data_IF_223511596456
#
_entry.id   IF_223511596456
#
_cell.length_a   1.000
_cell.length_b   1.000
_cell.length_c   1.000
_cell.angle_alpha   90.00
_cell.angle_beta   90.00
_cell.angle_gamma   90.00
#
_symmetry.space_group_name_H-M   'P 1'
#
loop_
_entity.id
_entity.type
_entity.pdbx_description
1 polymer ?
#
# COMPACT_ATOMS: atom_id res chain seq x y z
N UNK A 1 -8.01 4.57 17.31
CA UNK A 1 -8.31 5.03 16.63
C UNK A 1 -7.48 5.07 15.42
N UNK A 2 -7.29 4.83 14.51
CA UNK A 2 -6.66 4.64 13.35
C UNK A 2 -7.62 3.86 12.42
N UNK A 3 -8.44 2.88 12.88
CA UNK A 3 -9.42 2.25 12.05
C UNK A 3 -10.35 3.04 11.45
N UNK A 4 -11.03 2.87 10.06
CA UNK A 4 -11.86 3.28 9.80
C UNK A 4 -13.12 3.04 10.57
N UNK A 5 -13.95 4.22 10.12
CA UNK A 5 -15.51 3.92 10.81
C UNK A 5 -16.18 4.45 9.46
N UNK A 6 -16.32 2.92 8.71
CA UNK A 6 -17.27 3.12 7.33
C UNK A 6 -18.65 3.06 8.48
N UNK A 7 -19.16 4.10 7.37
CA UNK A 7 -20.67 4.43 6.88
C UNK A 7 -20.83 3.75 6.20
N UNK A 8 -22.13 3.00 5.97
CA UNK A 8 -22.74 2.12 5.47
C UNK A 8 -24.50 2.32 5.05
N UNK A 9 -24.73 2.48 3.97
CA UNK A 9 -26.23 2.74 3.22
C UNK A 9 -26.75 2.07 2.38
N UNK A 10 -26.91 1.12 1.73
CA UNK A 10 -27.68 0.58 1.13
C UNK A 10 -26.47 -0.19 0.25
N UNK A 11 -25.93 -0.65 0.89
CA UNK A 11 -24.45 -1.50 0.48
C UNK A 11 -23.30 -0.75 -0.28
N UNK A 12 -23.49 0.78 0.13
CA UNK A 12 -22.65 1.73 -0.12
C UNK A 12 -21.71 1.91 0.90
N UNK A 13 -20.19 2.41 0.74
CA UNK A 13 -19.70 2.96 1.77
C UNK A 13 -19.62 4.60 1.48
N UNK A 14 -21.20 5.29 2.57
CA UNK A 14 -20.93 6.60 2.37
C UNK A 14 -19.50 7.01 2.83
N UNK A 15 -18.52 6.65 3.93
CA UNK A 15 -17.61 7.45 4.49
C UNK A 15 -16.81 6.36 5.33
N UNK A 16 -15.30 6.33 5.03
CA UNK A 16 -14.55 6.01 5.77
C UNK A 16 -13.34 6.34 6.49
N UNK A 17 -13.78 7.39 7.21
CA UNK A 17 -13.26 8.54 7.90
C UNK A 17 -12.95 7.86 9.11
N UNK A 18 -12.16 7.86 9.45
CA UNK A 18 -11.65 7.98 10.78
C UNK A 18 -12.47 8.73 12.11
N UNK A 19 -11.91 7.50 13.32
CA UNK A 19 -13.14 8.22 14.11
C UNK A 19 -12.72 9.78 15.07
N UNK A 20 -12.98 10.82 15.37
CA UNK A 20 -12.46 11.71 16.11
C UNK A 20 -11.46 11.23 17.20
N UNK A 21 -11.05 11.84 17.73
CA UNK A 21 -9.82 12.13 18.56
C UNK A 21 -8.51 11.67 18.32
N UNK A 22 -8.09 12.35 19.49
CA UNK A 22 -6.00 11.74 19.79
C UNK A 22 -5.84 11.31 20.81
N UNK A 23 -4.97 10.40 20.58
CA UNK A 23 -4.03 9.81 21.73
C UNK A 23 -2.58 10.12 21.77
N UNK A 24 -1.63 10.12 22.35
CA UNK A 24 -0.40 10.10 21.99
C UNK A 24 0.27 9.16 21.77
N UNK A 25 -0.38 7.88 21.49
CA UNK A 25 -0.04 6.57 20.64
C UNK A 25 -0.40 7.27 19.51
N UNK A 26 -1.59 7.84 18.98
CA UNK A 26 -1.70 7.89 18.01
C UNK A 26 -0.89 8.98 16.91
N UNK A 27 -0.90 10.15 17.83
CA UNK A 27 0.27 11.62 17.46
C UNK A 27 1.71 10.68 17.25
N UNK A 28 2.45 10.01 17.88
CA UNK A 28 3.30 8.86 17.98
C UNK A 28 3.58 8.14 16.61
N UNK A 29 2.29 7.54 16.30
CA UNK A 29 2.07 6.31 15.29
C UNK A 29 2.21 7.27 13.69
N UNK A 30 1.30 8.54 13.63
CA UNK A 30 1.70 9.50 12.57
C UNK A 30 2.81 10.47 12.29
N UNK A 31 3.46 10.45 13.44
CA UNK A 31 4.99 10.90 13.38
C UNK A 31 6.05 10.16 12.73
N UNK A 32 6.25 9.06 13.27
CA UNK A 32 6.45 7.72 12.79
C UNK A 32 6.71 7.65 11.15
N UNK A 33 4.85 7.75 10.92
CA UNK A 33 4.54 7.17 9.47
C UNK A 33 4.94 8.47 8.40
N UNK A 34 5.02 9.69 9.08
CA UNK A 34 5.27 10.38 8.30
C UNK A 34 7.17 10.79 8.05
N UNK A 35 7.57 10.67 8.96
CA UNK A 35 9.09 9.84 8.53
C UNK A 35 9.63 9.15 7.82
N UNK A 36 8.79 7.87 7.88
CA UNK A 36 8.85 7.37 6.87
C UNK A 36 8.72 7.51 5.43
N UNK A 37 7.69 8.06 5.52
CA UNK A 37 7.61 9.00 3.68
C UNK A 37 8.64 9.83 3.44
N UNK A 38 9.52 10.37 4.35
CA UNK A 38 10.51 11.15 4.25
C UNK A 38 11.85 10.15 3.63
N UNK A 39 12.03 8.78 3.97
CA UNK A 39 12.99 7.98 3.93
C UNK A 39 13.45 8.20 2.67
N UNK A 40 15.02 8.43 2.07
CA UNK A 40 15.49 7.82 1.03
C UNK A 40 15.73 6.52 0.35
N UNK A 41 16.05 5.30 1.84
CA UNK A 41 15.95 4.48 1.26
C UNK A 41 14.56 3.91 0.83
N UNK A 42 14.84 2.71 -0.25
CA UNK A 42 13.53 2.40 -0.14
C UNK A 42 12.99 0.82 1.04
N UNK A 43 11.95 0.95 1.07
CA UNK A 43 12.01 -0.18 2.52
C UNK A 43 10.43 -0.64 2.16
N UNK A 44 9.96 -1.19 2.41
CA UNK A 44 8.29 -2.04 2.44
C UNK A 44 7.47 -0.98 2.96
N UNK A 45 7.51 -0.10 4.00
CA UNK A 45 7.07 0.76 4.62
C UNK A 45 7.36 2.06 3.79
N UNK A 46 8.15 2.33 3.77
CA UNK A 46 8.32 3.73 2.31
C UNK A 46 7.26 3.22 0.97
N UNK A 47 7.48 2.11 0.93
CA UNK A 47 7.20 1.61 -0.69
C UNK A 47 5.42 2.06 -0.57
N UNK A 48 4.85 1.58 0.49
CA UNK A 48 3.60 1.65 1.04
C UNK A 48 2.95 2.82 0.78
N UNK A 49 3.79 3.24 1.88
CA UNK A 49 3.29 4.66 2.31
C UNK A 49 3.37 5.56 0.54
N UNK A 50 4.19 6.13 -0.09
CA UNK A 50 4.64 6.48 -1.52
C UNK A 50 2.88 5.84 -2.49
N UNK A 51 2.98 4.67 -2.26
CA UNK A 51 1.55 4.04 -3.10
C UNK A 51 0.50 4.74 -2.82
N UNK A 52 0.18 5.08 -1.66
CA UNK A 52 -1.17 5.03 -0.46
C UNK A 52 -1.00 7.20 -1.47
N UNK A 53 0.10 7.64 -0.88
CA UNK A 53 0.39 8.90 -1.73
C UNK A 53 0.00 9.43 -2.65
N UNK A 54 0.38 8.90 -3.53
CA UNK A 54 -0.09 8.67 -5.04
C UNK A 54 -1.59 8.78 -5.70
N UNK A 55 -2.27 8.01 -4.54
CA UNK A 55 -3.63 7.41 -5.09
C UNK A 55 -4.48 8.69 -4.34
N UNK A 56 -4.32 8.82 -2.86
CA UNK A 56 -5.52 9.08 -2.20
C UNK A 56 -4.81 10.71 -1.31
N UNK A 57 -3.40 11.16 -1.60
CA UNK A 57 -2.60 12.17 -0.84
C UNK A 57 -2.51 11.54 0.20
N UNK A 58 -1.10 12.98 0.86
CA UNK A 58 -0.25 12.82 2.12
C UNK A 58 -0.91 12.15 3.55
N UNK A 59 -2.18 13.00 3.43
CA UNK A 59 -2.57 12.66 4.92
C UNK A 59 -2.94 11.40 4.62
N UNK A 60 -3.59 10.63 4.07
CA UNK A 60 -4.56 9.33 3.55
C UNK A 60 -3.03 8.48 4.15
N UNK A 61 -2.15 8.73 3.44
CA UNK A 61 -0.90 7.71 3.39
C UNK A 61 -0.16 7.72 4.71
N UNK A 62 0.03 8.98 5.57
CA UNK A 62 0.51 8.96 6.71
C UNK A 62 -0.31 8.35 7.53
N UNK A 63 -2.04 8.07 7.77
CA UNK A 63 -2.94 7.54 8.46
C UNK A 63 -3.06 5.99 7.97
N UNK A 64 -3.48 5.47 6.81
CA UNK A 64 -2.53 4.33 6.58
C UNK A 64 -1.40 2.79 7.29
N UNK A 65 0.15 4.29 6.90
CA UNK A 65 1.14 3.76 7.65
C UNK A 65 1.37 3.60 8.91
N UNK A 66 0.55 4.48 9.45
CA UNK A 66 0.55 4.43 11.41
C UNK A 66 -0.47 3.55 11.66
N UNK A 67 -1.52 3.07 11.03
CA UNK A 67 -2.24 1.79 11.18
C UNK A 67 -1.55 0.73 10.83
N UNK A 68 -0.69 0.66 10.06
CA UNK A 68 0.16 -1.00 9.88
C UNK A 68 0.95 -0.62 10.65
N UNK A 69 1.86 0.37 11.14
CA UNK A 69 2.86 -0.05 11.92
C UNK A 69 2.11 0.05 13.37
N UNK A 70 0.91 0.52 14.18
CA UNK A 70 -0.13 -0.09 15.15
C UNK A 70 0.22 -1.47 15.16
N UNK A 71 -0.34 -2.11 13.71
CA UNK A 71 -0.38 -3.49 13.91
C UNK A 71 0.86 -4.51 14.15
N UNK A 72 2.16 -3.89 13.52
CA UNK A 72 3.55 -4.61 13.44
C UNK A 72 3.91 -4.52 15.12
N UNK A 73 3.49 -3.54 15.83
CA UNK A 73 4.24 -3.25 17.25
C UNK A 73 3.60 -4.31 18.30
N UNK A 74 1.64 -3.87 17.63
CA UNK A 74 0.85 -5.50 18.44
C UNK A 74 1.11 -6.30 18.54
N UNK A 75 1.83 -7.16 17.13
CA UNK A 75 2.19 -8.39 16.67
C UNK A 75 3.40 -8.81 17.88
N UNK A 76 4.59 -7.68 17.27
CA UNK A 76 5.93 -7.75 17.68
C UNK A 76 5.61 -7.82 19.51
N UNK A 77 4.51 -6.94 20.08
CA UNK A 77 4.46 -7.14 21.71
C UNK A 77 3.62 -8.68 22.28
N UNK A 78 2.57 -8.60 21.19
CA UNK A 78 1.72 -9.94 22.00
C UNK A 78 2.62 -11.23 21.74
N UNK A 79 3.64 -11.75 20.75
CA UNK A 79 3.97 -12.81 20.46
C UNK A 79 5.35 -12.71 20.87
N UNK A 80 5.95 -11.76 21.30
CA UNK A 80 7.35 -11.44 21.52
C UNK A 80 8.30 -11.95 20.38
N UNK A 81 7.69 -12.03 19.19
CA UNK A 81 8.36 -11.56 17.98
C UNK A 81 9.43 -10.28 17.26
N UNK A 82 10.59 -10.50 16.97
CA UNK A 82 11.64 -9.16 16.22
C UNK A 82 10.46 -8.77 15.19
N UNK A 83 10.54 -7.33 14.66
CA UNK A 83 10.58 -6.87 13.55
C UNK A 83 10.58 -8.06 12.71
N UNK A 84 9.93 -8.71 11.63
CA UNK A 84 10.11 -8.86 10.21
C UNK A 84 9.59 -7.94 9.27
N UNK A 85 10.58 -7.85 8.09
CA UNK A 85 9.66 -7.07 6.90
C UNK A 85 8.48 -7.94 6.40
N UNK A 86 7.43 -6.99 6.81
CA UNK A 86 6.50 -8.20 6.18
C UNK A 86 6.73 -9.00 4.21
N UNK A 87 6.00 -10.22 4.20
CA UNK A 87 6.50 -10.44 3.17
C UNK A 87 5.29 -10.31 1.93
N UNK A 88 4.12 -10.20 2.30
CA UNK A 88 2.85 -9.85 2.18
C UNK A 88 3.28 -8.08 0.73
N UNK A 89 3.99 -7.50 1.45
CA UNK A 89 4.44 -6.76 -0.01
C UNK A 89 5.14 -7.07 -0.99
N UNK A 90 6.04 -8.36 -0.72
CA UNK A 90 6.44 -8.62 -2.20
C UNK A 90 5.48 -9.31 -3.14
N UNK A 91 4.48 -9.90 -2.60
CA UNK A 91 3.25 -10.48 -2.88
C UNK A 91 2.19 -9.61 -3.55
N UNK A 92 1.99 -8.41 -3.24
CA UNK A 92 1.60 -7.30 -3.58
C UNK A 92 2.20 -6.57 -4.79
N UNK A 93 3.79 -6.60 -4.76
CA UNK A 93 4.35 -6.28 -5.86
C UNK A 93 4.68 -7.15 -6.94
N UNK A 94 4.54 -8.65 -6.85
CA UNK A 94 4.34 -9.84 -7.70
C UNK A 94 2.84 -9.60 -8.72
N UNK A 95 1.48 -9.52 -7.69
CA UNK A 95 0.41 -9.47 -8.13
C UNK A 95 0.37 -8.00 -8.66
N UNK A 96 0.78 -7.01 -8.54
CA UNK A 96 0.75 -5.71 -9.37
C UNK A 96 1.80 -5.86 -11.16
N UNK A 97 2.47 -7.01 -10.64
CA UNK A 97 3.55 -6.99 -12.14
C UNK A 97 2.17 -8.18 -12.99
N UNK A 98 1.66 -8.80 -12.48
CA UNK A 98 1.12 -9.89 -13.19
C UNK A 98 -0.47 -9.01 -13.64
N UNK A 99 -1.08 -8.15 -13.03
CA UNK A 99 -1.71 -7.29 -13.07
C UNK A 99 -1.48 -6.44 -14.28
N UNK A 100 -0.23 -5.85 -14.40
CA UNK A 100 0.08 -4.94 -15.43
C UNK A 100 0.72 -5.96 -16.60
N UNK A 101 0.79 -7.02 -16.96
CA UNK A 101 1.34 -8.16 -17.92
C UNK A 101 -0.09 -8.12 -18.58
N UNK A 102 -1.26 -8.71 -17.56
CA UNK A 102 -2.52 -8.80 -18.13
C UNK A 102 -3.01 -8.38 -19.04
N UNK A 103 -3.17 -6.83 -18.80
CA UNK A 103 -3.19 -5.27 -19.44
C UNK A 103 -2.59 -5.59 -20.27
N UNK A 104 -1.05 -5.51 -20.28
CA UNK A 104 -0.53 -5.65 -21.89
C UNK A 104 -1.02 -6.37 -23.01
N UNK A 105 -0.68 -7.79 -22.45
CA UNK A 105 -1.52 -8.84 -23.37
C UNK A 105 -2.81 -8.28 -23.78
N UNK A 106 -3.73 -7.73 -22.70
CA UNK A 106 -5.22 -7.60 -23.42
C UNK A 106 -5.01 -6.18 -24.52
N UNK A 107 -4.40 -5.39 -24.00
CA UNK A 107 -3.95 -4.35 -25.37
C UNK A 107 -2.90 -4.76 -26.99
N UNK A 108 -2.24 -5.85 -26.29
CA UNK A 108 -2.03 -6.57 -27.43
C UNK A 108 -2.72 -7.18 -28.78
N UNK A 109 -3.56 -8.04 -28.04
CA UNK A 109 -4.46 -8.89 -28.67
C UNK A 109 -5.68 -8.24 -28.99
N UNK A 110 -6.00 -6.64 -28.37
CA UNK A 110 -6.93 -6.00 -28.96
C UNK A 110 -6.67 -5.17 -30.38
N UNK A 111 -5.35 -4.62 -30.32
CA UNK A 111 -4.53 -3.75 -31.43
C UNK A 111 -4.08 -4.97 -32.45
N UNK A 112 -3.72 -6.62 -32.41
CA UNK A 112 -3.10 -7.34 -33.56
C UNK A 112 -1.78 -7.12 -33.41
N UNK A 113 -1.35 -6.47 -32.38
CA UNK A 113 0.56 -6.24 -32.21
C UNK A 113 1.05 -7.25 -32.60
N UNK A 114 2.33 -7.61 -33.19
CA UNK A 114 3.51 -8.40 -33.41
C UNK A 114 4.27 -8.31 -32.55
N UNK A 115 5.05 -8.94 -32.59
CA UNK A 115 6.34 -9.27 -31.76
C UNK A 115 7.49 -8.04 -32.27
N UNK A 116 7.41 -8.35 -33.75
CA UNK A 116 8.22 -7.26 -34.31
C UNK A 116 7.85 -5.79 -34.29
N UNK A 117 6.69 -5.37 -34.12
CA UNK A 117 6.04 -4.37 -33.73
C UNK A 117 6.86 -3.51 -32.68
N UNK A 118 6.20 -4.52 -31.35
CA UNK A 118 6.97 -4.53 -30.28
C UNK A 118 8.44 -4.06 -30.01
N UNK A 119 9.16 -4.64 -30.77
CA UNK A 119 10.83 -4.73 -30.68
C UNK A 119 11.27 -5.35 -29.77
N UNK A 120 9.97 -6.58 -29.33
CA UNK A 120 10.81 -7.98 -28.33
C UNK A 120 11.39 -8.99 -29.28
N UNK A 121 12.90 -9.18 -29.63
CA UNK A 121 13.36 -10.61 -29.87
C UNK A 121 13.09 -11.71 -28.47
N UNK A 122 12.41 -12.68 -29.09
CA UNK A 122 11.98 -14.07 -28.48
C UNK A 122 12.84 -15.24 -28.42
N UNK A 123 14.18 -14.72 -29.58
CA UNK A 123 15.28 -15.68 -30.05
C UNK A 123 16.60 -15.19 -28.44
N UNK A 124 16.48 -15.27 -27.95
CA UNK A 124 17.33 -16.01 -26.40
C UNK A 124 17.19 -16.78 -25.76
#
# INVERSE_FOLDING_TARGET
>A
RLAPNNKVSGGKVLSSKIGKGSSRLKIALRNAANAIGNLKDSTPLRDFFHRINFRKGRVSAITATARKLAVIIWNMVTKGIAYQNPEGYLYLAQKRKLGIVKRIKKQIDKFGLTNEELGVNLNN
#
